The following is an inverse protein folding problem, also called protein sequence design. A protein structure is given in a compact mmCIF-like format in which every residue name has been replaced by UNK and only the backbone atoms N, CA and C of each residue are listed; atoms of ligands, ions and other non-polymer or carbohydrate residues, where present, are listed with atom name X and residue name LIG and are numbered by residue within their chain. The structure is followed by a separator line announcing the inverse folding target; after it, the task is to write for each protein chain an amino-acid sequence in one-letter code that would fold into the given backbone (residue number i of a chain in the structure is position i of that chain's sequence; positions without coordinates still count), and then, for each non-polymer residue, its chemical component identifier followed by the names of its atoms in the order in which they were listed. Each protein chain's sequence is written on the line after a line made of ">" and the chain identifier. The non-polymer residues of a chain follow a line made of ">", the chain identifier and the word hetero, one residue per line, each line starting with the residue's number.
data_IF_458065117820
#
_entry.id   IF_458065117820
#
_cell.length_a   1.000
_cell.length_b   1.000
_cell.length_c   1.000
_cell.angle_alpha   90.00
_cell.angle_beta   90.00
_cell.angle_gamma   90.00
#
_symmetry.space_group_name_H-M   'P 1'
#
loop_
_entity.id
_entity.type
_entity.pdbx_description
1 polymer ?
#
# COMPACT_ATOMS: atom_id res chain seq x y z
N UNK A 1 -80.71 -50.76 30.67
CA UNK A 1 -79.47 -50.06 30.36
C UNK A 1 -79.11 -49.10 29.38
N UNK A 2 -78.62 -48.29 29.70
CA UNK A 2 -78.22 -47.23 28.37
C UNK A 2 -76.83 -47.72 28.19
N UNK A 3 -76.39 -47.61 27.07
CA UNK A 3 -75.12 -48.07 26.30
C UNK A 3 -75.30 -47.10 25.51
N UNK A 4 -75.61 -45.31 25.14
CA UNK A 4 -75.49 -44.89 23.61
C UNK A 4 -74.15 -44.96 23.65
N UNK A 5 -73.68 -45.84 22.74
CA UNK A 5 -72.02 -45.78 21.84
C UNK A 5 -71.78 -44.51 21.41
N UNK A 6 -71.12 -43.69 22.21
CA UNK A 6 -70.74 -42.57 21.30
C UNK A 6 -69.90 -42.48 20.06
N UNK A 7 -70.12 -42.36 18.98
CA UNK A 7 -69.54 -42.53 17.34
C UNK A 7 -68.23 -41.92 17.47
N UNK A 8 -66.97 -42.04 17.81
CA UNK A 8 -66.05 -40.93 18.07
C UNK A 8 -65.86 -41.43 16.16
N UNK A 9 -66.15 -39.80 15.54
CA UNK A 9 -65.90 -39.69 14.78
C UNK A 9 -64.56 -38.98 14.36
N UNK A 10 -64.02 -40.00 13.73
CA UNK A 10 -62.26 -39.41 13.02
C UNK A 10 -62.81 -38.35 12.76
N UNK A 11 -61.87 -37.30 13.56
CA UNK A 11 -61.47 -35.87 13.22
C UNK A 11 -60.01 -36.08 12.31
N UNK A 12 -60.40 -36.00 11.19
CA UNK A 12 -59.20 -36.36 10.54
C UNK A 12 -58.66 -34.89 11.06
N UNK A 13 -57.28 -34.68 11.59
CA UNK A 13 -56.08 -33.89 11.62
C UNK A 13 -56.03 -33.09 10.46
N UNK A 14 -57.44 -32.18 10.10
CA UNK A 14 -57.04 -31.11 9.19
C UNK A 14 -56.06 -30.20 9.34
N UNK A 15 -55.01 -30.09 8.36
CA UNK A 15 -53.87 -29.01 8.75
C UNK A 15 -54.23 -27.45 9.63
N UNK A 16 -53.34 -27.12 10.92
CA UNK A 16 -54.49 -26.13 11.17
C UNK A 16 -53.69 -24.64 10.05
N UNK A 17 -54.44 -24.60 9.66
CA UNK A 17 -54.67 -23.48 9.01
C UNK A 17 -53.66 -22.33 9.22
N UNK A 18 -52.45 -22.35 8.64
CA UNK A 18 -50.73 -21.61 9.54
C UNK A 18 -51.54 -20.29 9.18
N UNK A 19 -51.31 -18.98 10.38
CA UNK A 19 -51.96 -18.35 10.01
C UNK A 19 -51.22 -17.32 9.13
N UNK A 20 -51.55 -16.91 7.79
CA UNK A 20 -51.34 -16.28 6.44
C UNK A 20 -50.00 -15.27 6.70
N UNK A 21 -48.92 -16.13 6.08
CA UNK A 21 -47.70 -15.49 6.43
C UNK A 21 -47.35 -14.01 5.36
N UNK A 22 -47.50 -13.04 6.47
CA UNK A 22 -47.62 -11.74 6.26
C UNK A 22 -46.53 -10.94 4.64
N UNK A 23 -45.56 -11.82 4.70
CA UNK A 23 -44.19 -11.57 4.10
C UNK A 23 -44.42 -11.46 2.41
N UNK A 24 -45.81 -11.87 1.69
CA UNK A 24 -46.01 -12.09 0.53
C UNK A 24 -45.97 -10.16 -0.02
N UNK A 25 -47.01 -9.57 0.62
CA UNK A 25 -47.22 -7.90 0.48
C UNK A 25 -45.71 -7.43 0.49
N UNK A 26 -44.53 -7.81 1.93
CA UNK A 26 -43.34 -7.23 0.99
C UNK A 26 -42.62 -7.59 0.03
N UNK A 27 -42.48 -8.85 -0.29
CA UNK A 27 -41.55 -9.30 -1.48
C UNK A 27 -42.68 -8.45 -2.67
N UNK A 28 -43.76 -7.99 -2.92
CA UNK A 28 -44.07 -7.86 -4.42
C UNK A 28 -43.79 -6.40 -4.17
N UNK A 29 -43.85 -5.46 -3.03
CA UNK A 29 -43.14 -4.05 -2.80
C UNK A 29 -42.19 -4.35 -3.06
N UNK A 30 -41.19 -5.16 -2.82
CA UNK A 30 -39.36 -5.18 -3.00
C UNK A 30 -38.77 -4.74 -1.82
N UNK A 31 -39.91 -4.71 -0.53
CA UNK A 31 -38.71 -4.47 0.85
C UNK A 31 -38.45 -5.78 1.36
N UNK A 32 -38.43 -6.68 1.04
CA UNK A 32 -38.12 -8.24 1.43
C UNK A 32 -37.45 -8.47 0.04
N UNK A 33 -35.74 -9.29 0.43
CA UNK A 33 -35.36 -10.34 -1.01
C UNK A 33 -35.72 -11.82 -0.67
N UNK A 34 -36.49 -11.77 -1.38
CA UNK A 34 -36.55 -13.77 -1.56
C UNK A 34 -35.30 -14.53 -1.14
N UNK A 35 -35.79 -15.47 -0.90
CA UNK A 35 -34.24 -17.10 -0.16
C UNK A 35 -32.81 -16.61 -1.84
N UNK A 36 -33.77 -17.33 -2.76
CA UNK A 36 -33.45 -17.27 -3.76
C UNK A 36 -32.11 -15.60 -4.27
N UNK A 37 -32.90 -14.49 -4.28
CA UNK A 37 -32.37 -13.56 -4.30
C UNK A 37 -30.90 -13.16 -3.49
N UNK A 38 -30.90 -13.38 -2.15
CA UNK A 38 -30.18 -14.04 -0.71
C UNK A 38 -29.01 -14.40 -1.09
N UNK A 39 -29.14 -15.52 -1.58
CA UNK A 39 -28.30 -16.47 -2.13
C UNK A 39 -27.37 -16.09 -3.36
N UNK A 40 -27.97 -15.57 -4.12
CA UNK A 40 -27.16 -14.78 -5.55
C UNK A 40 -26.24 -13.96 -5.12
N UNK A 41 -26.93 -12.62 -3.99
CA UNK A 41 -25.97 -11.66 -3.50
C UNK A 41 -25.08 -12.10 -2.92
N UNK A 42 -25.20 -13.18 -1.90
CA UNK A 42 -23.89 -13.68 -1.57
C UNK A 42 -23.04 -14.79 -2.57
N UNK A 43 -23.41 -14.96 -3.29
CA UNK A 43 -22.13 -15.27 -4.48
C UNK A 43 -21.76 -14.25 -4.70
N UNK A 44 -22.63 -13.47 -5.08
CA UNK A 44 -22.02 -11.99 -6.12
C UNK A 44 -20.78 -11.64 -4.95
N UNK A 45 -21.17 -11.49 -3.98
CA UNK A 45 -20.62 -10.72 -2.24
C UNK A 45 -19.39 -11.76 -2.06
N UNK A 46 -19.23 -12.76 -2.02
CA UNK A 46 -17.89 -13.54 -2.14
C UNK A 46 -17.39 -13.67 -3.93
N UNK A 47 -17.47 -13.58 -5.21
CA UNK A 47 -17.22 -13.25 -5.98
C UNK A 47 -16.64 -11.80 -5.79
N UNK A 48 -17.08 -10.93 -5.18
CA UNK A 48 -16.35 -9.67 -5.04
C UNK A 48 -15.43 -9.59 -4.19
N UNK A 49 -15.22 -10.36 -3.22
CA UNK A 49 -14.52 -11.03 -1.99
C UNK A 49 -12.87 -11.53 -2.76
N UNK A 50 -13.19 -12.65 -3.56
CA UNK A 50 -12.42 -12.76 -4.04
C UNK A 50 -11.97 -12.02 -5.10
N UNK A 51 -12.77 -11.19 -6.01
CA UNK A 51 -12.11 -10.34 -7.02
C UNK A 51 -11.74 -8.88 -6.43
N UNK A 52 -11.48 -8.88 -4.51
CA UNK A 52 -10.67 -7.56 -4.10
C UNK A 52 -9.85 -6.68 -4.92
N UNK A 53 -8.64 -7.62 -5.17
CA UNK A 53 -7.66 -7.50 -6.09
C UNK A 53 -7.35 -7.63 -7.49
N UNK A 54 -7.19 -6.82 -8.00
CA UNK A 54 -6.97 -6.66 -9.39
C UNK A 54 -5.53 -6.51 -10.17
N UNK A 55 -5.20 -7.16 -11.15
CA UNK A 55 -3.61 -7.06 -11.89
C UNK A 55 -4.04 -5.82 -12.34
N UNK A 56 -3.62 -4.41 -12.17
CA UNK A 56 -4.10 -3.07 -12.29
C UNK A 56 -2.54 -2.97 -14.16
N UNK A 57 -1.52 -4.24 -13.69
CA UNK A 57 -0.28 -3.92 -14.43
C UNK A 57 -1.11 -4.84 -16.19
N UNK A 58 -0.95 -4.34 -16.94
CA UNK A 58 -1.29 -5.20 -18.42
C UNK A 58 0.24 -5.98 -18.69
N UNK A 59 0.25 -7.06 -19.24
CA UNK A 59 0.86 -8.06 -19.92
C UNK A 59 1.88 -6.82 -21.29
N UNK A 60 2.92 -6.65 -21.51
CA UNK A 60 3.97 -5.43 -21.94
C UNK A 60 3.68 -5.94 -23.76
N UNK A 61 2.48 -6.69 -23.92
CA UNK A 61 2.98 -6.92 -25.70
C UNK A 61 2.55 -6.35 -26.36
N UNK A 62 1.22 -4.97 -25.99
CA UNK A 62 1.08 -3.98 -26.66
C UNK A 62 1.77 -2.47 -26.53
N UNK A 63 2.58 -2.09 -27.91
CA UNK A 63 3.49 -0.48 -27.67
C UNK A 63 2.43 0.19 -27.58
N UNK A 64 2.33 0.90 -26.16
CA UNK A 64 1.63 2.14 -26.10
C UNK A 64 1.93 3.24 -27.49
N UNK A 65 1.25 4.06 -27.94
CA UNK A 65 1.42 4.70 -28.98
C UNK A 65 2.39 6.29 -28.24
N UNK A 66 3.18 6.23 -29.94
CA UNK A 66 4.49 7.07 -29.88
C UNK A 66 4.36 8.41 -29.17
N UNK A 67 4.08 8.53 -28.09
CA UNK A 67 3.41 10.28 -27.82
C UNK A 67 3.59 10.45 -26.49
N UNK A 68 4.62 11.71 -26.50
CA UNK A 68 5.38 11.91 -25.04
C UNK A 68 6.94 11.87 -25.44
N UNK A 69 7.53 13.20 -24.96
CA UNK A 69 8.63 13.56 -24.61
C UNK A 69 9.28 12.18 -24.09
N UNK A 70 10.32 11.57 -24.06
CA UNK A 70 11.09 10.59 -23.07
C UNK A 70 11.71 10.93 -22.12
N UNK A 71 10.94 10.34 -21.33
CA UNK A 71 10.90 10.03 -19.86
C UNK A 71 12.56 9.73 -19.61
N UNK A 72 13.52 10.36 -19.20
CA UNK A 72 15.03 9.45 -18.67
C UNK A 72 14.47 8.49 -17.42
N UNK A 73 15.42 7.55 -17.42
CA UNK A 73 15.30 6.81 -16.42
C UNK A 73 16.11 7.55 -15.17
N UNK A 74 15.15 7.68 -14.00
CA UNK A 74 15.68 8.09 -13.55
C UNK A 74 17.45 7.57 -12.37
N UNK A 75 18.60 8.25 -12.31
CA UNK A 75 19.73 7.91 -12.82
C UNK A 75 20.19 8.05 -11.14
N UNK A 76 19.72 6.37 -10.65
CA UNK A 76 20.51 5.75 -9.24
C UNK A 76 22.35 6.00 -9.31
N UNK A 77 22.69 6.49 -8.31
CA UNK A 77 23.84 6.33 -7.95
C UNK A 77 24.41 5.02 -7.75
N UNK A 78 25.62 4.80 -7.99
CA UNK A 78 26.37 3.57 -8.05
C UNK A 78 26.39 3.48 -7.05
N UNK A 79 26.74 1.95 -6.28
CA UNK A 79 27.17 1.78 -4.70
C UNK A 79 28.96 2.02 -4.74
N UNK A 80 28.98 2.63 -3.70
CA UNK A 80 30.46 3.37 -3.67
C UNK A 80 31.39 2.15 -2.75
N UNK A 81 32.78 2.24 -2.95
CA UNK A 81 33.70 1.44 -1.87
C UNK A 81 33.39 1.86 -0.54
N UNK A 82 33.28 3.38 -0.17
CA UNK A 82 33.63 3.74 0.80
C UNK A 82 32.24 3.24 1.78
N UNK A 83 31.07 2.97 1.02
CA UNK A 83 29.92 1.94 1.84
C UNK A 83 30.35 0.13 2.27
N UNK A 84 31.45 -0.18 1.71
CA UNK A 84 31.79 -1.55 2.34
C UNK A 84 32.15 -1.48 3.50
N UNK A 85 31.96 -2.31 3.68
CA UNK A 85 32.01 -2.93 5.40
C UNK A 85 34.13 -3.08 5.53
N UNK A 86 34.62 -3.06 4.68
CA UNK A 86 35.97 -3.73 4.40
C UNK A 86 36.62 -2.40 3.42
N UNK A 87 36.62 -1.28 3.48
CA UNK A 87 36.76 -0.54 2.56
C UNK A 87 38.62 -0.54 2.79
N UNK A 88 39.55 -0.09 1.76
CA UNK A 88 41.14 0.12 1.43
C UNK A 88 40.99 1.40 2.55
N UNK A 89 42.66 1.68 3.38
CA UNK A 89 42.67 2.35 4.42
C UNK A 89 42.79 3.94 3.54
N UNK A 90 42.96 4.09 2.33
CA UNK A 90 42.60 5.37 1.80
C UNK A 90 41.27 6.05 1.75
N UNK A 91 40.66 5.35 1.77
CA UNK A 91 39.09 5.85 2.02
C UNK A 91 38.52 6.33 3.65
N UNK A 92 39.43 5.65 4.31
CA UNK A 92 39.08 6.09 5.92
C UNK A 92 39.81 7.53 6.16
N UNK A 93 38.54 7.97 6.98
CA UNK A 93 38.97 9.23 7.12
C UNK A 93 40.04 10.01 8.12
N UNK A 94 41.12 10.87 7.79
CA UNK A 94 41.69 11.16 8.43
C UNK A 94 41.20 11.98 9.95
N UNK A 95 42.00 11.77 11.19
CA UNK A 95 41.20 12.78 12.20
C UNK A 95 40.89 14.11 11.80
N UNK A 96 41.65 15.04 10.85
CA UNK A 96 40.82 16.46 10.60
C UNK A 96 39.71 16.21 9.92
N UNK A 97 39.27 15.26 9.26
CA UNK A 97 38.38 15.60 8.40
C UNK A 97 37.12 14.48 8.99
N UNK A 98 37.35 13.62 10.16
CA UNK A 98 36.38 13.34 11.16
C UNK A 98 35.61 14.64 11.94
N UNK A 99 36.24 15.49 12.43
CA UNK A 99 36.28 16.79 12.82
C UNK A 99 35.20 17.57 12.21
N UNK A 100 35.76 17.82 11.14
CA UNK A 100 35.05 18.52 9.94
C UNK A 100 33.54 18.01 9.42
N UNK A 101 33.59 16.63 9.43
CA UNK A 101 32.54 16.13 9.28
C UNK A 101 31.22 16.30 10.55
N UNK A 102 31.74 16.01 11.86
CA UNK A 102 31.39 16.64 12.79
C UNK A 102 30.64 17.79 12.97
N UNK A 103 31.46 18.82 12.63
CA UNK A 103 31.14 20.27 12.52
C UNK A 103 29.62 20.63 11.54
N UNK A 104 30.07 19.68 10.66
CA UNK A 104 29.01 19.62 9.15
C UNK A 104 27.41 19.69 10.00
N UNK A 105 27.08 19.11 10.81
CA UNK A 105 26.83 18.13 11.62
C UNK A 105 24.96 19.70 11.31
N UNK A 106 24.48 20.16 11.42
CA UNK A 106 23.73 21.04 11.24
C UNK A 106 23.21 21.08 9.88
N UNK A 107 24.62 21.43 8.78
CA UNK A 107 23.93 21.33 7.29
C UNK A 107 24.23 20.00 6.63
N UNK A 108 23.27 18.57 7.02
CA UNK A 108 23.85 17.49 6.32
C UNK A 108 23.83 17.02 5.20
N UNK A 109 23.20 18.04 4.52
CA UNK A 109 23.15 17.84 2.87
C UNK A 109 24.02 18.78 1.96
N UNK A 110 24.71 19.56 2.60
CA UNK A 110 26.01 19.97 2.36
C UNK A 110 27.23 18.80 2.32
N UNK A 111 27.46 17.74 2.75
CA UNK A 111 28.46 16.98 3.32
C UNK A 111 28.89 15.70 2.19
N UNK A 112 29.86 15.49 1.54
CA UNK A 112 30.28 15.29 0.97
C UNK A 112 29.58 13.40 1.02
N UNK A 113 29.73 13.28 2.14
CA UNK A 113 29.31 11.61 2.70
C UNK A 113 28.81 11.64 3.56
N UNK A 114 27.14 10.99 3.36
CA UNK A 114 26.33 10.99 4.64
C UNK A 114 26.57 10.09 5.79
N UNK A 115 27.88 9.34 5.74
CA UNK A 115 28.42 8.27 6.94
C UNK A 115 29.62 8.47 6.89
N UNK A 116 30.34 8.31 8.02
CA UNK A 116 31.90 8.33 8.23
C UNK A 116 32.56 6.61 7.92
N UNK A 117 33.19 6.64 6.88
CA UNK A 117 33.40 5.46 6.67
C UNK A 117 34.60 4.20 7.81
N UNK A 118 34.01 3.55 8.00
CA UNK A 118 34.85 2.68 9.16
C UNK A 118 35.24 1.26 8.48
N UNK A 119 36.00 0.64 8.98
CA UNK A 119 36.50 -0.81 8.79
C UNK A 119 36.52 -1.76 9.54
N UNK A 120 35.38 -2.56 9.62
CA UNK A 120 35.46 -4.07 10.64
C UNK A 120 35.69 -4.81 10.14
N UNK A 121 36.10 -5.81 10.65
CA UNK A 121 36.64 -7.39 10.61
C UNK A 121 35.99 -8.27 10.16
N UNK A 122 34.68 -8.24 10.46
CA UNK A 122 33.49 -9.23 9.88
C UNK A 122 32.17 -8.63 9.47
N UNK A 123 31.53 -9.31 8.79
CA UNK A 123 30.04 -8.71 8.68
C UNK A 123 29.40 -8.70 9.83
N UNK A 124 29.65 -9.26 10.79
CA UNK A 124 28.82 -9.36 11.99
C UNK A 124 29.35 -8.79 13.27
N UNK A 125 30.23 -7.96 12.57
CA UNK A 125 30.59 -7.10 13.52
C UNK A 125 30.01 -5.40 13.19
N UNK A 126 29.39 -5.52 12.49
CA UNK A 126 28.64 -4.04 11.90
C UNK A 126 27.70 -3.77 12.69
N UNK A 127 27.45 -2.73 13.59
CA UNK A 127 26.34 -2.37 13.79
C UNK A 127 25.75 -1.80 13.35
N UNK A 128 24.89 -1.73 13.97
CA UNK A 128 22.92 -0.72 13.28
C UNK A 128 23.19 0.12 12.58
N UNK A 129 23.17 0.60 11.68
CA UNK A 129 23.48 1.93 11.23
C UNK A 129 22.08 2.86 11.75
N UNK A 130 22.31 3.62 12.88
CA UNK A 130 21.13 4.42 13.92
C UNK A 130 20.65 5.14 12.80
N UNK A 131 21.00 5.71 11.38
CA UNK A 131 20.04 6.52 10.44
C UNK A 131 19.38 6.07 9.24
N UNK A 132 19.22 4.40 9.39
CA UNK A 132 18.15 3.86 9.03
C UNK A 132 17.14 4.24 8.48
N UNK A 133 16.05 4.83 9.89
CA UNK A 133 15.30 4.96 10.02
C UNK A 133 14.63 6.50 9.28
N UNK A 134 15.45 7.38 9.27
CA UNK A 134 15.71 8.43 8.98
C UNK A 134 15.77 8.68 7.34
N UNK A 135 16.53 7.81 7.09
CA UNK A 135 16.67 7.71 5.49
C UNK A 135 15.57 7.70 4.95
N UNK A 136 14.78 6.53 4.68
CA UNK A 136 13.85 6.15 4.22
C UNK A 136 12.52 7.39 4.46
N UNK A 137 12.11 8.11 5.62
CA UNK A 137 11.67 9.14 5.29
C UNK A 137 11.66 10.45 4.93
N UNK A 138 13.27 10.68 4.88
CA UNK A 138 13.68 11.84 4.03
C UNK A 138 13.75 11.13 1.94
N UNK A 139 13.57 10.10 2.26
CA UNK A 139 13.36 10.21 0.38
C UNK A 139 11.77 9.97 -0.11
N UNK A 140 11.51 9.07 1.09
CA UNK A 140 9.67 9.65 0.79
C UNK A 140 9.00 11.02 0.39
N UNK A 141 9.84 11.82 1.39
CA UNK A 141 9.39 13.56 1.85
C UNK A 141 9.38 14.21 0.54
N UNK A 142 10.29 13.59 -0.31
CA UNK A 142 10.76 14.16 -1.96
C UNK A 142 11.48 15.34 -1.90
N UNK A 143 12.44 15.16 -2.50
CA UNK A 143 13.50 16.87 -2.44
C UNK A 143 12.63 17.94 -2.61
N UNK A 144 12.76 18.55 -2.07
CA UNK A 144 11.69 20.12 -1.72
C UNK A 144 12.58 20.74 -3.47
N UNK A 145 11.41 21.20 -4.28
CA UNK A 145 11.63 21.54 -5.24
C UNK A 145 12.73 22.51 -5.54
N UNK A 146 13.64 22.38 -6.38
CA UNK A 146 14.80 23.12 -6.77
C UNK A 146 14.16 24.71 -6.99
N UNK A 147 14.16 25.79 -6.24
CA UNK A 147 13.86 27.04 -6.47
C UNK A 147 14.57 28.00 -7.51
N UNK A 148 13.72 27.00 -8.60
CA UNK A 148 14.64 27.97 -9.98
C UNK A 148 15.24 29.27 -9.16
N UNK A 149 16.73 29.40 -9.32
CA UNK A 149 17.32 30.60 -9.38
C UNK A 149 16.77 31.72 -10.44
N UNK A 150 15.87 32.42 -10.52
CA UNK A 150 15.46 33.80 -11.30
C UNK A 150 16.67 34.18 -11.24
N UNK A 151 17.36 34.13 -12.62
CA UNK A 151 18.32 34.99 -12.99
C UNK A 151 17.95 36.11 -13.51
N UNK A 152 17.96 37.40 -12.25
CA UNK A 152 17.42 38.93 -12.74
C UNK A 152 18.16 39.07 -14.01
N UNK A 153 17.11 39.36 -15.59
CA UNK A 153 17.74 39.56 -16.47
C UNK A 153 17.88 41.90 -16.01
N UNK A 154 18.54 42.60 -16.16
CA UNK A 154 18.00 43.58 -16.35
C UNK A 154 17.42 44.05 -17.70
N UNK A 155 16.33 44.90 -17.59
CA UNK A 155 15.46 45.78 -18.30
C UNK A 155 16.09 46.83 -18.92
N UNK A 156 16.65 46.22 -20.30
CA UNK A 156 17.21 47.54 -20.76
C UNK A 156 15.97 48.01 -21.38
N UNK A 157 15.83 49.78 -21.01
CA UNK A 157 14.65 50.44 -21.55
C UNK A 157 14.99 50.94 -23.12
N UNK A 158 14.75 50.56 -24.21
CA UNK A 158 14.50 51.52 -25.43
C UNK A 158 12.87 52.01 -25.24
#
# INVERSE_FOLDING_TARGET
>A
MCCSRAQGGLRTLQPRKAPRGTNGAFHKMGWMKTKAQKEKEAKEAKIREKNRYYMLWKSDDVPEGKGRDIIPAPKMKLPGHAESYNPPPEYLFTENEKVQWKTQEEEPYKRKHNFIPQKYKSLREVPAYKKLCYGAIRALHGSPPCSSGEKNAPYHSA
#
